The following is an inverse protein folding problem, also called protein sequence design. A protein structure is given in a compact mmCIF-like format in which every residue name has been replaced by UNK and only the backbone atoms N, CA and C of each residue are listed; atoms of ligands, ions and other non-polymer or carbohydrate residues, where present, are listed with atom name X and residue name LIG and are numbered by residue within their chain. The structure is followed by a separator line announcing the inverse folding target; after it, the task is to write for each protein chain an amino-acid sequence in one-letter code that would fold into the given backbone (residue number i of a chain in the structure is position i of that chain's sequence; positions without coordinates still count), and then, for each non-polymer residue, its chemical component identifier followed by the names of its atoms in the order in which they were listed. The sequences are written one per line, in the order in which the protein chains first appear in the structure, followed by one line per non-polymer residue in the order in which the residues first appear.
data_IF_959932456184
#
_entry.id   IF_959932456184
#
_cell.length_a   1.000
_cell.length_b   1.000
_cell.length_c   1.000
_cell.angle_alpha   90.00
_cell.angle_beta   90.00
_cell.angle_gamma   90.00
#
_symmetry.space_group_name_H-M   'P 1'
#
loop_
_entity.id
_entity.type
_entity.pdbx_description
1 polymer ?
#
# COMPACT_ATOMS: atom_id res chain seq x y z
N UNK A 1 -11.67 16.62 18.69
CA UNK A 1 -11.09 15.76 17.69
C UNK A 1 -10.42 14.77 19.08
N UNK A 2 -10.16 13.13 18.33
CA UNK A 2 -9.45 12.51 19.00
C UNK A 2 -8.50 12.32 18.82
N UNK A 3 -7.07 12.26 19.19
CA UNK A 3 -5.79 12.49 18.64
C UNK A 3 -5.69 10.76 18.64
N UNK A 4 -5.25 10.56 17.23
CA UNK A 4 -4.88 9.20 16.21
C UNK A 4 -3.60 9.12 16.48
N UNK A 5 -2.80 7.78 16.56
CA UNK A 5 -1.81 7.63 16.68
C UNK A 5 -1.43 6.34 16.09
N UNK A 6 -0.26 6.02 15.32
CA UNK A 6 0.11 4.28 14.88
C UNK A 6 0.36 3.95 16.08
N UNK A 7 0.31 2.43 16.26
CA UNK A 7 0.69 2.36 17.33
C UNK A 7 1.49 0.87 16.93
N UNK A 8 1.24 -0.10 15.72
CA UNK A 8 2.04 -0.76 15.39
C UNK A 8 2.46 -0.86 13.95
N UNK A 9 3.02 -1.33 13.29
CA UNK A 9 3.90 -1.34 12.20
C UNK A 9 4.19 -3.28 11.67
N UNK A 10 3.56 -3.71 10.41
CA UNK A 10 4.49 -4.65 10.02
C UNK A 10 4.80 -5.27 8.23
N UNK A 11 5.16 -5.77 8.03
CA UNK A 11 5.38 -5.89 6.53
C UNK A 11 6.23 -7.19 6.19
N UNK A 12 5.70 -7.69 4.88
CA UNK A 12 6.67 -8.77 4.62
C UNK A 12 7.78 -8.59 3.82
N UNK A 13 8.34 -9.46 3.29
CA UNK A 13 9.61 -9.30 2.95
C UNK A 13 9.59 -8.40 1.36
N UNK A 14 10.54 -7.80 0.74
CA UNK A 14 9.99 -7.68 -0.99
C UNK A 14 10.53 -8.60 -1.38
N UNK A 15 9.99 -9.51 -2.20
CA UNK A 15 10.99 -11.18 -3.09
C UNK A 15 9.85 -10.80 -4.18
N UNK A 16 10.18 -11.97 -5.24
CA UNK A 16 9.16 -13.12 -5.93
C UNK A 16 8.39 -14.14 -5.11
N UNK A 17 6.85 -13.50 -4.77
CA UNK A 17 5.92 -14.11 -4.07
C UNK A 17 5.24 -15.62 -5.07
N UNK A 18 5.21 -16.79 -4.69
CA UNK A 18 4.17 -17.14 -5.54
C UNK A 18 2.93 -17.67 -4.54
N UNK A 19 2.85 -16.37 -4.01
CA UNK A 19 1.79 -16.58 -3.54
C UNK A 19 0.42 -15.00 -3.76
N UNK A 20 -0.49 -15.16 -3.40
CA UNK A 20 -1.87 -14.47 -3.41
C UNK A 20 -1.51 -13.33 -2.42
N UNK A 21 -2.44 -12.57 -2.89
CA UNK A 21 -2.52 -11.05 -2.36
C UNK A 21 -3.16 -10.89 -0.88
N UNK A 22 -4.13 -12.44 -0.56
CA UNK A 22 -4.30 -12.89 0.86
C UNK A 22 -3.22 -13.40 1.79
N UNK A 23 -3.00 -13.77 1.14
CA UNK A 23 -1.07 -14.24 2.19
C UNK A 23 -0.10 -13.01 2.78
N UNK A 24 -0.31 -12.63 1.47
CA UNK A 24 1.08 -11.13 1.82
C UNK A 24 0.16 -10.15 2.79
N UNK A 25 -1.27 -10.29 2.74
CA UNK A 25 -2.28 -9.47 3.39
C UNK A 25 -1.93 -10.15 5.22
N UNK A 26 -2.60 -11.56 4.99
CA UNK A 26 -2.06 -12.26 6.41
C UNK A 26 -1.15 -11.74 7.24
N UNK A 27 0.17 -12.34 6.36
CA UNK A 27 1.61 -12.22 7.05
C UNK A 27 1.91 -10.76 7.45
N UNK A 28 1.89 -9.52 7.01
CA UNK A 28 2.00 -8.06 7.10
C UNK A 28 0.81 -7.55 8.40
N UNK A 29 0.03 -8.13 8.19
CA UNK A 29 -1.18 -7.82 9.60
C UNK A 29 -0.94 -8.54 10.91
N UNK A 30 -0.40 -10.08 10.66
CA UNK A 30 0.24 -10.58 12.03
C UNK A 30 1.60 -9.78 12.80
N UNK A 31 2.21 -9.77 11.45
CA UNK A 31 3.66 -8.90 11.62
C UNK A 31 3.30 -7.62 12.48
N UNK A 32 1.93 -6.78 12.57
CA UNK A 32 1.92 -5.58 12.82
C UNK A 32 1.27 -6.11 13.55
N UNK A 33 0.90 -6.55 14.44
CA UNK A 33 -0.07 -7.30 15.51
C UNK A 33 0.64 -7.42 16.90
N UNK A 34 1.84 -8.82 16.03
CA UNK A 34 3.16 -8.98 16.92
C UNK A 34 3.73 -8.26 17.39
N UNK A 35 4.02 -7.06 16.56
CA UNK A 35 4.79 -5.62 16.93
C UNK A 35 4.09 -4.92 18.05
N UNK A 36 3.13 -5.15 18.14
CA UNK A 36 2.17 -4.41 19.21
C UNK A 36 2.59 -4.56 20.21
N UNK A 37 3.12 -3.56 21.25
CA UNK A 37 3.05 -3.98 22.67
C UNK A 37 1.31 -3.89 23.44
N UNK A 38 1.30 -4.84 24.00
CA UNK A 38 -0.39 -4.52 24.75
C UNK A 38 -1.58 -4.84 23.54
N UNK A 39 -1.36 -5.17 22.64
CA UNK A 39 -2.64 -5.21 21.62
C UNK A 39 -3.24 -6.52 21.60
N UNK A 40 -4.48 -6.91 21.40
CA UNK A 40 -5.39 -7.88 21.60
C UNK A 40 -6.08 -7.95 20.29
N UNK A 41 -5.56 -8.73 19.01
CA UNK A 41 -6.63 -8.93 18.03
C UNK A 41 -8.08 -8.43 18.06
N UNK A 42 -8.54 -9.06 19.33
CA UNK A 42 -9.97 -8.68 19.44
C UNK A 42 -10.48 -7.16 20.04
N UNK A 43 -9.30 -6.06 20.34
CA UNK A 43 -9.34 -4.44 20.31
C UNK A 43 -9.50 -4.39 19.04
N UNK A 44 -9.07 -4.56 17.98
CA UNK A 44 -9.21 -4.19 16.53
C UNK A 44 -10.84 -4.10 15.85
N UNK A 45 -11.27 -2.93 16.02
CA UNK A 45 -12.60 -2.56 15.97
C UNK A 45 -12.94 -2.04 13.86
N UNK A 46 -12.26 -2.53 13.52
CA UNK A 46 -11.87 -1.89 12.02
C UNK A 46 -10.80 -2.50 11.32
N UNK A 47 -11.18 -3.57 9.87
CA UNK A 47 -10.17 -3.51 9.05
C UNK A 47 -10.29 -3.10 7.44
N UNK A 48 -9.04 -2.40 7.28
CA UNK A 48 -9.56 -1.62 5.71
C UNK A 48 -8.68 -1.63 5.28
N UNK A 49 -8.42 -2.83 4.00
CA UNK A 49 -7.60 -3.31 3.38
C UNK A 49 -7.50 -2.59 1.55
N UNK A 50 -6.36 -2.03 1.27
CA UNK A 50 -5.85 -1.49 0.31
C UNK A 50 -5.32 -2.23 -1.03
N UNK A 51 -5.93 -2.23 -1.60
CA UNK A 51 -4.83 -3.09 -3.31
C UNK A 51 -5.35 -3.06 -4.30
N UNK A 52 -5.13 -3.40 -5.00
CA UNK A 52 -4.79 -2.51 -6.59
C UNK A 52 -5.67 -4.22 -7.51
N UNK A 53 -5.84 -5.15 -6.78
CA UNK A 53 -5.86 -6.24 -6.93
C UNK A 53 -7.43 -6.63 -7.05
N UNK A 54 -7.91 -7.13 -8.45
CA UNK A 54 -9.76 -7.25 -8.57
C UNK A 54 -10.09 -8.60 -7.92
N UNK A 55 -9.07 -9.09 -6.55
CA UNK A 55 -9.85 -9.72 -5.51
C UNK A 55 -11.12 -9.16 -4.74
N UNK A 56 -11.90 -9.69 -4.64
CA UNK A 56 -13.42 -9.28 -3.63
C UNK A 56 -13.35 -9.83 -2.05
N UNK A 57 -13.89 -8.98 -1.31
CA UNK A 57 -14.15 -9.07 -0.09
C UNK A 57 -12.82 -9.20 0.57
N UNK A 58 -11.55 -8.39 0.58
CA UNK A 58 -10.11 -8.48 0.85
C UNK A 58 -10.52 -8.26 2.15
N UNK A 59 -11.27 -7.39 3.04
CA UNK A 59 -11.13 -6.73 4.47
C UNK A 59 -11.80 -8.00 5.29
N UNK A 60 -13.16 -8.65 4.65
CA UNK A 60 -13.85 -9.45 5.34
C UNK A 60 -12.65 -10.92 5.42
N UNK A 61 -11.87 -11.12 4.20
CA UNK A 61 -11.19 -12.43 4.22
C UNK A 61 -9.87 -12.58 5.08
N UNK A 62 -9.57 -11.04 5.49
CA UNK A 62 -8.56 -11.29 6.56
C UNK A 62 -8.87 -11.00 7.67
N UNK A 63 -9.88 -10.71 7.87
CA UNK A 63 -10.63 -10.74 9.37
C UNK A 63 -11.09 -11.91 9.47
N UNK A 64 -11.33 -13.08 8.94
CA UNK A 64 -11.29 -14.07 8.81
C UNK A 64 -10.24 -14.76 9.33
N UNK A 65 -9.51 -14.43 8.50
CA UNK A 65 -7.80 -15.50 8.65
C UNK A 65 -7.38 -14.79 10.17
N UNK A 66 -7.47 -13.50 10.56
CA UNK A 66 -6.51 -12.88 11.91
C UNK A 66 -7.47 -13.71 12.76
N UNK A 67 -8.70 -14.04 12.76
CA UNK A 67 -9.63 -14.20 13.72
C UNK A 67 -10.21 -12.88 14.91
N UNK A 68 -11.25 -12.30 13.79
CA UNK A 68 -11.47 -10.77 14.43
C UNK A 68 -12.95 -10.67 13.60
N UNK A 69 -14.05 -10.15 14.20
CA UNK A 69 -15.08 -9.36 14.17
C UNK A 69 -15.11 -8.40 13.80
N UNK A 70 -14.95 -7.34 13.37
CA UNK A 70 -14.57 -5.74 13.09
C UNK A 70 -16.28 -5.24 12.55
N UNK A 71 -16.68 -3.90 13.19
CA UNK A 71 -17.51 -3.23 12.96
C UNK A 71 -17.57 -3.12 11.61
N UNK A 72 -16.28 -2.40 11.45
CA UNK A 72 -15.65 -1.65 9.94
C UNK A 72 -15.08 -2.78 9.27
N UNK A 73 -15.24 -3.58 7.93
CA UNK A 73 -14.50 -4.17 7.10
C UNK A 73 -15.08 -4.02 5.48
N UNK A 74 -13.88 -3.01 5.26
CA UNK A 74 -14.05 -2.48 3.60
C UNK A 74 -12.46 -2.89 2.64
N UNK A 75 -12.62 -3.02 1.40
CA UNK A 75 -10.95 -2.43 0.69
C UNK A 75 -11.73 -1.23 0.50
N UNK A 76 -10.04 -0.44 -0.13
CA UNK A 76 -10.55 0.98 -0.49
C UNK A 76 -9.15 0.62 -1.99
N UNK A 77 -10.11 0.61 -3.26
CA UNK A 77 -8.82 0.85 -4.31
C UNK A 77 -8.89 2.42 -5.00
N UNK A 78 -8.09 2.82 -4.93
CA UNK A 78 -7.69 4.40 -5.59
C UNK A 78 -6.34 4.23 -6.42
N UNK A 79 -6.30 3.37 -6.96
CA UNK A 79 -4.90 3.03 -7.70
C UNK A 79 -3.79 3.40 -6.85
N UNK A 80 -2.49 4.04 -7.46
CA UNK A 80 -1.24 4.42 -6.51
C UNK A 80 -1.90 5.05 -4.95
N UNK A 81 -2.47 5.50 -5.10
CA UNK A 81 -3.04 6.36 -3.59
C UNK A 81 -4.04 5.35 -2.39
N UNK A 82 -3.78 4.41 -3.13
CA UNK A 82 -4.81 3.22 -2.03
C UNK A 82 -4.51 2.86 -0.21
N UNK A 83 -3.56 3.36 -0.17
CA UNK A 83 -2.87 3.16 0.85
C UNK A 83 -2.66 4.49 1.41
N UNK A 84 -3.14 5.39 1.09
CA UNK A 84 -2.87 6.91 1.51
C UNK A 84 -4.26 7.07 2.17
N UNK A 85 -5.56 6.47 0.77
CA UNK A 85 -6.82 6.85 1.39
C UNK A 85 -7.52 6.00 2.35
N UNK A 86 -6.31 4.71 2.38
CA UNK A 86 -6.99 3.21 3.75
C UNK A 86 -6.85 4.12 5.14
N UNK A 87 -5.46 4.81 5.00
CA UNK A 87 -4.85 5.69 6.37
C UNK A 87 -5.86 6.47 6.60
N UNK A 88 -6.13 7.41 5.86
CA UNK A 88 -7.18 8.57 5.54
C UNK A 88 -8.29 8.16 6.33
N UNK A 89 -9.26 7.21 5.38
CA UNK A 89 -10.59 6.55 6.24
C UNK A 89 -10.21 6.42 7.73
N UNK A 90 -9.27 5.30 8.13
CA UNK A 90 -9.28 4.89 9.51
C UNK A 90 -9.39 6.29 10.47
N UNK A 91 -7.91 7.10 9.92
CA UNK A 91 -8.05 8.53 10.72
C UNK A 91 -9.26 8.81 11.03
N UNK A 92 -10.21 9.02 9.72
CA UNK A 92 -11.51 9.48 10.05
C UNK A 92 -12.33 9.11 10.50
N UNK A 93 -12.25 7.38 11.02
CA UNK A 93 -13.16 6.83 11.76
C UNK A 93 -12.93 6.52 12.97
N UNK A 94 -11.96 6.96 13.45
CA UNK A 94 -11.38 6.92 14.28
C UNK A 94 -11.25 8.47 15.50
N UNK A 95 -11.35 9.12 14.57
CA UNK A 95 -11.09 10.85 14.84
C UNK A 95 -12.81 10.87 15.05
N UNK A 96 -14.02 10.37 14.46
CA UNK A 96 -14.97 10.64 14.85
C UNK A 96 -15.56 9.94 15.81
N UNK A 97 -15.24 9.41 16.26
CA UNK A 97 -15.43 8.03 17.21
C UNK A 97 -16.63 6.75 16.82
N UNK A 98 -16.24 6.48 15.59
CA UNK A 98 -16.91 5.04 14.68
C UNK A 98 -16.29 3.95 15.50
N UNK A 99 -14.51 4.44 15.47
CA UNK A 99 -14.30 3.12 15.95
C UNK A 99 -12.72 3.75 17.09
N UNK A 100 -12.29 2.56 17.63
CA UNK A 100 -11.12 3.24 18.40
C UNK A 100 -9.94 2.91 18.33
N UNK A 101 -10.08 1.26 17.21
CA UNK A 101 -8.77 0.76 16.75
C UNK A 101 -9.17 0.47 15.58
N UNK A 102 -8.26 0.57 14.23
CA UNK A 102 -8.12 -0.17 13.05
C UNK A 102 -7.19 -0.56 12.52
N UNK A 103 -6.98 -1.83 11.94
CA UNK A 103 -5.99 -2.32 11.28
C UNK A 103 -6.18 -2.07 9.81
N UNK A 104 -5.24 -1.33 8.96
CA UNK A 104 -4.65 -0.50 7.36
C UNK A 104 -3.74 -1.85 7.30
N UNK A 105 -4.77 -2.45 6.19
CA UNK A 105 -3.36 -3.30 5.66
C UNK A 105 -3.50 -3.05 3.92
N UNK A 106 -2.51 -3.51 3.44
CA UNK A 106 -2.14 -3.35 1.84
C UNK A 106 -1.53 -4.46 1.22
N UNK A 107 -1.89 -4.98 0.29
CA UNK A 107 -0.91 -5.81 -0.70
C UNK A 107 -1.12 -5.45 -1.71
N UNK A 108 0.10 -5.89 -2.97
CA UNK A 108 0.04 -6.09 -4.63
C UNK A 108 0.67 -7.38 -4.72
N UNK A 109 0.65 -8.16 -5.67
CA UNK A 109 0.93 -8.89 -6.15
C UNK A 109 1.51 -8.54 -7.71
N UNK A 110 2.53 -8.02 -8.03
CA UNK A 110 2.91 -7.57 -9.25
C UNK A 110 3.52 -8.85 -10.08
N UNK A 111 4.00 -9.91 -9.60
CA UNK A 111 4.36 -11.39 -10.59
C UNK A 111 3.10 -11.79 -10.66
N UNK A 112 1.47 -11.55 -10.48
CA UNK A 112 0.52 -12.11 -11.18
C UNK A 112 0.25 -11.02 -12.45
N UNK A 113 -0.01 -11.28 -13.59
CA UNK A 113 -0.18 -10.46 -15.29
C UNK A 113 -1.31 -9.83 -14.77
N UNK A 114 -2.35 -10.19 -13.84
CA UNK A 114 -3.36 -9.27 -13.69
C UNK A 114 -3.82 -7.89 -14.15
N UNK A 115 -2.97 -7.63 -13.90
CA UNK A 115 -3.48 -5.64 -13.46
C UNK A 115 -3.02 -5.06 -14.81
N UNK A 116 -3.77 -5.16 -15.73
CA UNK A 116 -3.10 -4.07 -16.87
C UNK A 116 -4.64 -3.15 -16.29
N UNK A 117 -4.09 -1.75 -16.32
CA UNK A 117 -5.19 -0.59 -15.63
C UNK A 117 -5.53 -0.40 -17.22
N UNK A 118 -7.05 -0.60 -16.91
CA UNK A 118 -7.99 -0.46 -18.22
C UNK A 118 -7.84 1.33 -18.59
N UNK A 119 -7.55 1.44 -20.20
CA UNK A 119 -7.15 2.52 -20.75
C UNK A 119 -8.47 2.97 -21.48
N UNK A 120 -8.90 3.72 -21.31
CA UNK A 120 -9.79 4.39 -22.44
C UNK A 120 -9.16 5.18 -23.53
N UNK A 121 -9.54 4.32 -24.59
CA UNK A 121 -8.42 4.23 -25.71
C UNK A 121 -8.77 5.27 -26.53
N UNK A 122 -9.84 6.19 -26.32
CA UNK A 122 -10.45 7.87 -26.88
C UNK A 122 -9.72 8.39 -26.51
N UNK A 123 -9.01 8.10 -25.67
CA UNK A 123 -8.02 9.26 -25.04
C UNK A 123 -6.58 9.12 -25.80
N UNK A 124 -5.96 7.93 -26.08
CA UNK A 124 -5.02 7.94 -27.15
C UNK A 124 -4.28 6.55 -26.98
N UNK A 125 -3.21 6.39 -27.41
CA UNK A 125 -2.38 5.21 -27.81
C UNK A 125 -1.28 5.14 -26.44
N UNK A 126 -1.15 5.88 -25.37
CA UNK A 126 -0.71 5.94 -24.54
C UNK A 126 -1.40 4.87 -23.36
N UNK A 127 -1.11 3.47 -23.99
CA UNK A 127 -1.69 2.45 -22.51
C UNK A 127 -1.16 2.16 -21.11
N UNK A 128 -0.08 2.71 -20.92
CA UNK A 128 1.08 2.54 -19.83
C UNK A 128 1.10 3.82 -18.76
N UNK A 129 0.57 3.84 -17.79
CA UNK A 129 1.25 5.38 -16.87
C UNK A 129 2.26 5.33 -16.87
N UNK A 130 3.31 4.45 -17.36
CA UNK A 130 4.85 5.21 -16.99
C UNK A 130 5.05 5.96 -18.79
N UNK A 131 4.19 5.73 -19.55
CA UNK A 131 4.36 6.56 -20.66
C UNK A 131 3.88 8.36 -20.15
N UNK A 132 2.84 8.32 -19.47
CA UNK A 132 2.65 9.32 -18.71
C UNK A 132 3.90 10.01 -17.85
N UNK A 133 4.27 9.19 -16.81
CA UNK A 133 5.65 9.79 -16.10
C UNK A 133 6.64 10.28 -16.95
N UNK A 134 6.81 9.29 -18.29
CA UNK A 134 7.83 9.65 -19.00
C UNK A 134 7.49 11.04 -19.67
N UNK A 135 6.37 11.39 -20.15
CA UNK A 135 6.42 12.90 -20.70
C UNK A 135 5.82 13.92 -19.70
N UNK A 136 5.85 13.78 -17.99
CA UNK A 136 6.26 14.71 -17.52
C UNK A 136 6.91 14.64 -17.17
N UNK A 137 8.09 13.80 -17.05
CA UNK A 137 9.53 13.92 -16.39
C UNK A 137 10.01 14.85 -17.74
N UNK A 138 9.95 14.67 -19.10
CA UNK A 138 10.51 15.58 -19.94
C UNK A 138 9.89 17.03 -20.32
N UNK A 139 9.09 17.23 -19.51
CA UNK A 139 7.95 18.34 -19.48
C UNK A 139 8.33 19.28 -18.60
N UNK A 140 8.80 18.79 -16.86
CA UNK A 140 9.57 18.90 -16.27
C UNK A 140 11.36 19.67 -16.56
N UNK A 141 11.79 18.89 -17.23
CA UNK A 141 12.93 19.20 -17.72
C UNK A 141 13.10 20.32 -18.63
N UNK A 142 12.32 20.30 -19.64
CA UNK A 142 12.40 21.18 -20.43
C UNK A 142 11.93 22.96 -19.79
N UNK A 143 10.69 22.30 -18.58
CA UNK A 143 10.47 23.42 -18.28
C UNK A 143 11.05 24.36 -16.87
N UNK A 144 12.25 23.78 -16.13
CA UNK A 144 12.66 23.59 -15.25
C UNK A 144 14.36 23.42 -15.49
N UNK A 145 14.60 22.98 -16.59
CA UNK A 145 16.31 22.73 -16.82
C UNK A 145 16.59 21.63 -15.88
N UNK A 146 15.41 20.99 -15.40
CA UNK A 146 16.43 19.81 -14.63
C UNK A 146 17.27 18.42 -15.29
N UNK A 147 18.59 18.14 -14.64
CA UNK A 147 18.96 17.62 -15.38
C UNK A 147 18.99 15.98 -15.20
N UNK A 148 19.34 15.42 -15.76
CA UNK A 148 19.54 13.65 -15.35
C UNK A 148 19.98 13.52 -14.21
N UNK A 149 21.54 14.08 -13.40
CA UNK A 149 22.06 14.07 -11.88
C UNK A 149 21.09 14.17 -10.89
N UNK A 150 19.93 15.20 -11.25
CA UNK A 150 19.00 15.49 -10.30
C UNK A 150 18.37 14.73 -10.11
N UNK A 151 17.59 13.80 -11.45
CA UNK A 151 17.00 12.88 -11.33
C UNK A 151 17.77 11.90 -10.46
N UNK A 152 18.76 11.75 -11.19
CA UNK A 152 19.54 10.43 -10.65
C UNK A 152 19.37 10.37 -8.50
N UNK A 153 20.22 11.84 -7.97
CA UNK A 153 19.53 11.94 -6.96
C UNK A 153 18.43 11.16 -6.14
N UNK A 154 17.63 11.64 -7.01
CA UNK A 154 16.33 11.14 -6.42
C UNK A 154 16.16 9.34 -6.09
N UNK A 155 16.81 8.83 -7.38
CA UNK A 155 16.59 7.55 -7.06
C UNK A 155 17.26 6.90 -6.15
N UNK A 156 18.93 7.67 -6.02
CA UNK A 156 19.93 7.14 -5.37
C UNK A 156 18.96 6.84 -4.12
N UNK A 157 18.45 8.41 -3.79
CA UNK A 157 17.78 8.90 -2.68
C UNK A 157 17.18 7.42 -1.49
N UNK A 158 16.39 7.02 -2.83
CA UNK A 158 14.78 5.96 -2.56
C UNK A 158 15.64 4.98 -2.27
N UNK A 159 16.97 4.15 -3.56
CA UNK A 159 17.90 3.51 -2.88
C UNK A 159 18.18 2.96 -1.55
N UNK A 160 18.82 3.81 -1.14
CA UNK A 160 19.64 4.00 0.23
C UNK A 160 18.23 3.86 1.19
N UNK A 161 17.00 4.53 1.14
CA UNK A 161 15.92 4.45 2.04
C UNK A 161 15.67 2.80 2.31
N UNK A 162 15.57 2.53 0.68
CA UNK A 162 15.04 1.06 0.73
C UNK A 162 16.04 -0.07 1.25
N UNK A 163 17.47 0.08 1.18
CA UNK A 163 18.35 -0.55 1.68
C UNK A 163 17.81 -0.45 3.43
N UNK A 164 17.43 0.33 3.90
CA UNK A 164 17.35 0.75 6.00
C UNK A 164 15.85 -0.39 5.96
N UNK A 165 15.36 -0.31 4.74
CA UNK A 165 14.03 -1.28 5.12
C UNK A 165 14.21 -2.49 4.72
N UNK A 166 15.58 -3.35 4.79
CA UNK A 166 15.65 -4.57 4.46
C UNK A 166 15.55 -4.90 3.39
N UNK A 167 14.61 -4.47 2.65
CA UNK A 167 14.07 -4.42 1.42
C UNK A 167 15.19 -4.47 -0.05
N UNK A 168 16.10 -5.43 0.34
CA UNK A 168 16.75 -6.16 -1.00
C UNK A 168 18.04 -5.22 -1.13
N UNK A 169 19.04 -5.77 -1.22
CA UNK A 169 19.88 -5.18 -1.69
C UNK A 169 20.17 -4.77 -3.41
N UNK A 170 20.76 -4.03 -4.09
CA UNK A 170 20.20 -3.80 -5.61
C UNK A 170 21.15 -5.25 -5.98
N UNK A 171 20.69 -5.81 -7.10
CA UNK A 171 21.69 -6.50 -7.93
C UNK A 171 22.68 -6.08 -8.14
N UNK A 172 23.43 -4.93 -8.17
CA UNK A 172 24.48 -4.40 -8.61
C UNK A 172 25.55 -4.22 -7.47
N UNK A 173 24.73 -4.38 -6.05
CA UNK A 173 25.68 -4.34 -5.15
C UNK A 173 25.73 -5.71 -4.65
#
# INVERSE_FOLDING_TARGET
MNNVAIVGTGQTKFSKHDGDVEKLLFESASDCIQSTNNCNSKDIEGVLVSTNNNSKYLGAILSEAIGIRPKISHSIEHLCSSGTNAIISAYSYISSGLSDMILVSGAESATNPGQVLEWDKSRGILEHPIYWGSMLTKSHKRKFQTTEEELAIVSAKNHKQACLLYTSPSPRD
#
